data_IF_864469594833
#
_entry.id   IF_864469594833
#
_cell.length_a   1.000
_cell.length_b   1.000
_cell.length_c   1.000
_cell.angle_alpha   90.00
_cell.angle_beta   90.00
_cell.angle_gamma   90.00
#
_symmetry.space_group_name_H-M   'P 1'
#
loop_
_entity.id
_entity.type
_entity.pdbx_description
1 polymer ?
#
# COMPACT_ATOMS: atom_id res chain seq x y z
N UNK A 1 3.88 -4.33 -16.61
CA UNK A 1 3.89 -4.77 -15.39
C UNK A 1 4.51 -4.28 -14.39
N UNK A 2 4.33 -4.00 -13.17
CA UNK A 2 4.42 -3.70 -11.29
C UNK A 2 4.69 -4.88 -10.72
N UNK A 3 6.38 -4.99 -10.22
CA UNK A 3 5.87 -6.09 -9.03
C UNK A 3 6.92 -5.57 -8.20
N UNK A 4 5.59 -5.38 -6.88
CA UNK A 4 5.91 -4.72 -5.69
C UNK A 4 6.47 -6.16 -4.47
N UNK A 5 7.78 -5.83 -4.08
CA UNK A 5 8.44 -6.71 -3.02
C UNK A 5 7.80 -6.23 -1.81
N UNK A 6 7.37 -7.08 -0.91
CA UNK A 6 6.81 -6.56 0.28
C UNK A 6 8.26 -7.48 1.57
N UNK A 7 7.99 -7.36 2.42
CA UNK A 7 8.89 -7.38 3.65
C UNK A 7 8.55 -8.12 4.89
N UNK A 8 7.46 -8.08 4.15
CA UNK A 8 6.15 -9.36 5.46
C UNK A 8 4.79 -9.68 4.65
N UNK A 9 5.00 -10.76 4.86
CA UNK A 9 3.50 -11.25 4.26
C UNK A 9 2.00 -10.41 4.48
N UNK A 10 1.24 -10.67 3.27
CA UNK A 10 0.28 -10.06 2.94
C UNK A 10 -0.75 -10.81 2.99
N UNK A 11 -1.82 -11.58 3.35
CA UNK A 11 -2.95 -11.86 2.89
C UNK A 11 -4.06 -11.29 2.66
N UNK A 12 -4.24 -9.99 2.42
CA UNK A 12 -5.31 -9.66 1.96
C UNK A 12 -4.96 -7.92 1.32
N UNK A 13 -5.39 -7.41 0.18
CA UNK A 13 -4.96 -6.45 -0.04
C UNK A 13 -6.57 -5.17 -0.75
N UNK A 14 -6.16 -4.01 -0.84
CA UNK A 14 -7.45 -3.63 -1.35
C UNK A 14 -7.38 -2.41 -2.39
N UNK A 15 -7.99 -2.57 -2.98
CA UNK A 15 -7.74 -1.35 -4.48
C UNK A 15 -8.78 -0.15 -4.69
N UNK A 16 -8.43 0.92 -4.47
CA UNK A 16 -9.16 2.22 -4.49
C UNK A 16 -9.45 3.10 -6.03
N UNK A 17 -10.07 2.58 -6.78
CA UNK A 17 -10.22 3.15 -8.32
C UNK A 17 -10.21 4.51 -8.64
N UNK A 18 -11.46 4.87 -7.90
CA UNK A 18 -11.11 6.55 -7.47
C UNK A 18 -10.58 7.32 -6.94
N UNK A 19 -9.41 6.62 -6.25
CA UNK A 19 -8.35 7.36 -5.98
C UNK A 19 -6.42 6.79 -6.22
N UNK A 20 -7.02 5.89 -7.25
CA UNK A 20 -5.90 4.89 -8.06
C UNK A 20 -4.66 4.78 -6.85
N UNK A 21 -5.00 4.30 -5.95
CA UNK A 21 -4.10 3.15 -4.60
C UNK A 21 -4.49 2.14 -4.32
N UNK A 22 -3.51 1.40 -4.40
CA UNK A 22 -3.45 -0.15 -3.21
C UNK A 22 -2.87 0.06 -1.94
N UNK A 23 -3.94 -0.46 -1.43
CA UNK A 23 -3.48 -0.70 0.00
C UNK A 23 -3.06 -1.99 0.67
N UNK A 24 -1.98 -1.85 1.12
CA UNK A 24 -1.58 -3.75 1.38
C UNK A 24 -1.07 -3.62 3.08
N UNK A 25 -2.25 -4.29 3.92
CA UNK A 25 -2.04 -4.88 5.01
C UNK A 25 -0.89 -5.98 5.48
N UNK A 26 -0.37 -5.41 6.20
CA UNK A 26 0.97 -6.00 6.52
C UNK A 26 0.84 -6.88 7.89
N UNK A 27 1.78 -8.23 7.63
CA UNK A 27 1.47 -8.81 8.77
C UNK A 27 2.54 -7.91 10.35
N UNK A 28 3.60 -7.39 10.20
CA UNK A 28 4.02 -6.31 10.98
C UNK A 28 3.41 -5.16 11.66
N UNK A 29 1.84 -4.76 11.84
CA UNK A 29 0.86 -4.24 12.16
C UNK A 29 1.29 -2.82 10.71
N UNK A 30 2.12 -2.77 9.69
CA UNK A 30 1.89 -1.84 8.91
C UNK A 30 1.07 -1.88 7.52
N UNK A 31 0.41 -0.74 7.58
CA UNK A 31 -0.27 -0.75 5.92
C UNK A 31 0.86 0.14 5.01
N UNK A 32 0.82 -0.55 3.95
CA UNK A 32 1.72 0.14 2.77
C UNK A 32 0.84 0.64 1.90
N UNK A 33 1.07 1.70 0.99
CA UNK A 33 0.08 2.30 0.28
C UNK A 33 0.93 2.46 -0.91
N UNK A 34 0.50 2.31 -1.88
CA UNK A 34 1.01 2.19 -2.93
C UNK A 34 0.06 2.89 -4.46
N UNK A 35 0.70 3.46 -5.27
CA UNK A 35 0.18 4.18 -6.50
C UNK A 35 -0.42 2.68 -7.24
N UNK A 36 -1.01 2.79 -8.56
CA UNK A 36 -1.39 2.04 -9.74
C UNK A 36 -0.04 1.32 -10.22
N UNK A 37 0.84 2.44 -10.27
CA UNK A 37 2.21 1.94 -11.38
C UNK A 37 3.17 1.34 -10.02
N UNK A 38 2.94 0.71 -8.75
CA UNK A 38 4.02 -0.02 -7.93
C UNK A 38 4.38 0.67 -6.76
N UNK A 39 4.68 2.21 -7.29
CA UNK A 39 5.40 3.46 -6.34
C UNK A 39 4.38 3.59 -5.27
N UNK A 40 5.70 3.57 -3.78
CA UNK A 40 5.13 3.09 -2.68
C UNK A 40 4.88 4.93 -2.35
N UNK A 41 3.53 5.23 -1.72
CA UNK A 41 3.10 6.24 -1.22
C UNK A 41 4.26 6.76 0.16
N UNK A 42 4.19 7.99 0.00
CA UNK A 42 4.95 8.68 1.74
C UNK A 42 3.48 8.15 2.53
N UNK A 43 4.03 8.10 4.16
CA UNK A 43 2.44 8.35 4.78
C UNK A 43 2.02 9.41 5.20
N UNK A 44 0.50 9.34 5.05
CA UNK A 44 -0.01 10.62 5.15
C UNK A 44 0.59 11.17 6.62
N UNK A 45 0.66 12.88 6.31
CA UNK A 45 0.94 13.24 7.82
C UNK A 45 -0.10 12.72 8.74
N UNK A 46 0.33 12.77 9.67
CA UNK A 46 -0.50 13.10 10.67
C UNK A 46 -1.14 14.78 11.26
N UNK A 47 -2.12 14.74 10.75
CA UNK A 47 -2.15 16.25 11.13
C UNK A 47 -3.06 16.12 12.73
N UNK A 48 -2.31 16.66 13.60
CA UNK A 48 -2.43 16.25 14.67
C UNK A 48 -3.29 18.26 14.87
#
# INVERSE_FOLDING_TARGET
>A
MSTIRLSSAANRLSISKAHGAIAIPLDNRHVRIYDLNGNRLPRVPNRR
#
